data_IF_892289247597
#
_entry.id   IF_892289247597
#
_cell.length_a   1.000
_cell.length_b   1.000
_cell.length_c   1.000
_cell.angle_alpha   90.00
_cell.angle_beta   90.00
_cell.angle_gamma   90.00
#
_symmetry.space_group_name_H-M   'P 1'
#
loop_
_entity.id
_entity.type
_entity.pdbx_description
1 polymer ?
#
# COMPACT_ATOMS: atom_id res chain seq x y z
N UNK A 1 8.38 23.00 6.05
CA UNK A 1 9.88 22.89 6.59
C UNK A 1 10.22 21.75 7.29
N UNK A 2 9.45 20.99 8.18
CA UNK A 2 9.97 19.46 9.23
C UNK A 2 10.46 18.48 7.70
N UNK A 3 9.45 18.40 7.17
CA UNK A 3 9.28 17.65 5.67
C UNK A 3 10.74 18.00 4.52
N UNK A 4 11.05 19.15 4.57
CA UNK A 4 11.67 19.77 3.91
C UNK A 4 13.33 18.95 4.32
N UNK A 5 13.52 19.24 6.12
CA UNK A 5 14.57 18.68 6.71
C UNK A 5 14.64 17.53 6.31
N UNK A 6 13.78 16.03 6.57
CA UNK A 6 13.68 15.02 5.82
C UNK A 6 14.10 14.77 4.45
N UNK A 7 13.64 15.70 3.52
CA UNK A 7 13.97 15.33 1.96
C UNK A 7 15.15 15.66 1.90
N UNK A 8 16.30 17.16 2.63
CA UNK A 8 17.01 17.70 2.42
C UNK A 8 18.27 16.43 2.96
N UNK A 9 18.11 15.74 4.15
CA UNK A 9 18.89 14.93 4.64
C UNK A 9 18.97 13.63 3.68
N UNK A 10 18.07 12.85 3.03
CA UNK A 10 17.71 12.03 1.57
C UNK A 10 18.80 12.08 0.84
N UNK A 11 18.32 13.64 0.37
CA UNK A 11 19.40 14.42 -0.84
C UNK A 11 20.71 13.97 -0.71
N UNK A 12 21.45 14.33 0.49
CA UNK A 12 22.65 14.24 0.63
C UNK A 12 23.58 12.65 1.06
N UNK A 13 22.86 12.06 1.53
CA UNK A 13 22.98 10.70 1.99
C UNK A 13 22.36 9.68 1.46
N UNK A 14 21.22 9.90 0.84
CA UNK A 14 20.62 8.56 0.30
C UNK A 14 19.71 7.64 1.36
N UNK A 15 19.34 7.67 2.62
CA UNK A 15 18.82 6.97 3.44
C UNK A 15 18.09 8.23 4.49
N UNK A 16 16.82 7.91 5.47
CA UNK A 16 16.28 8.54 5.93
C UNK A 16 16.73 9.07 7.30
N UNK A 17 16.44 10.06 7.85
CA UNK A 17 17.08 10.60 9.35
C UNK A 17 16.22 9.52 10.48
N UNK A 18 14.69 9.33 10.23
CA UNK A 18 14.48 8.27 11.36
C UNK A 18 13.99 6.86 10.22
N UNK A 19 13.90 6.10 11.13
CA UNK A 19 13.51 4.88 10.59
C UNK A 19 13.37 3.79 11.91
N UNK A 20 12.41 2.89 11.67
CA UNK A 20 12.41 2.00 12.37
C UNK A 20 10.92 0.90 11.93
N UNK A 21 11.17 -0.55 11.82
CA UNK A 21 10.11 -1.42 11.56
C UNK A 21 8.61 -1.35 11.97
N UNK A 22 8.92 -1.01 13.57
CA UNK A 22 7.64 -0.84 14.69
C UNK A 22 7.61 0.81 14.09
N UNK A 23 6.40 1.02 13.79
CA UNK A 23 5.63 2.17 13.74
C UNK A 23 5.55 2.94 15.29
N UNK A 24 5.34 2.42 16.54
CA UNK A 24 5.49 3.16 17.32
C UNK A 24 6.57 3.97 17.69
N UNK A 25 7.88 2.67 17.70
CA UNK A 25 9.54 3.58 17.70
C UNK A 25 9.29 4.79 16.94
N UNK A 26 9.30 4.41 15.43
CA UNK A 26 9.37 5.20 14.46
C UNK A 26 8.67 6.55 15.31
N UNK A 27 7.66 6.97 15.42
CA UNK A 27 7.26 8.10 16.14
C UNK A 27 7.40 8.68 17.50
N UNK A 28 8.01 7.54 18.48
CA UNK A 28 9.21 7.96 18.92
C UNK A 28 10.38 8.44 18.85
N UNK A 29 10.80 8.32 18.41
CA UNK A 29 11.80 9.13 16.88
C UNK A 29 12.05 10.20 16.69
N UNK A 30 10.84 10.28 15.63
CA UNK A 30 10.65 11.85 15.13
C UNK A 30 10.41 12.62 16.39
N UNK A 31 9.10 12.24 17.24
CA UNK A 31 8.68 13.33 18.76
C UNK A 31 9.86 13.45 19.09
N UNK A 32 10.87 12.97 19.59
CA UNK A 32 12.48 12.66 19.95
C UNK A 32 13.46 13.81 19.24
N UNK A 33 12.92 13.98 17.91
CA UNK A 33 14.32 14.96 16.96
C UNK A 33 15.00 13.95 17.33
N UNK A 34 14.98 12.51 17.08
CA UNK A 34 16.74 11.49 17.63
C UNK A 34 17.13 11.07 16.04
N UNK A 35 17.87 11.97 15.37
CA UNK A 35 18.28 11.77 14.30
C UNK A 35 20.03 12.40 14.71
N UNK A 36 21.01 11.60 13.59
CA UNK A 36 22.40 11.62 13.91
C UNK A 36 23.14 11.60 12.13
N UNK A 37 24.18 12.78 11.83
CA UNK A 37 25.31 12.44 10.96
C UNK A 37 26.13 11.42 10.99
N UNK A 38 26.02 10.23 10.91
CA UNK A 38 26.96 9.07 11.33
C UNK A 38 28.02 9.52 10.11
N UNK A 39 29.04 8.35 10.54
CA UNK A 39 30.26 8.64 9.50
C UNK A 39 29.93 7.17 8.63
N UNK A 40 30.57 7.17 7.65
CA UNK A 40 31.52 8.38 7.07
C UNK A 40 30.71 8.63 6.17
N UNK A 41 29.99 8.61 5.65
CA UNK A 41 28.53 9.74 4.67
C UNK A 41 28.49 10.82 5.01
N UNK A 42 28.78 11.17 6.05
CA UNK A 42 28.52 12.94 6.80
C UNK A 42 29.98 13.53 7.05
N UNK A 43 31.15 12.82 7.13
CA UNK A 43 32.40 13.36 6.89
C UNK A 43 32.63 14.53 6.05
N UNK A 44 32.33 14.08 4.69
CA UNK A 44 32.47 14.65 3.52
C UNK A 44 31.18 16.08 3.63
N UNK A 45 30.14 15.88 4.32
CA UNK A 45 29.53 17.01 4.50
C UNK A 45 29.34 17.80 4.70
N UNK A 46 29.30 19.14 4.06
CA UNK A 46 29.30 21.13 5.02
C UNK A 46 28.51 20.74 5.91
N UNK A 47 29.75 21.54 6.99
CA UNK A 47 28.62 21.68 7.94
C UNK A 47 27.99 23.06 8.28
N UNK A 48 27.84 23.53 7.07
CA UNK A 48 26.28 24.60 6.73
C UNK A 48 25.20 23.55 6.22
N UNK A 49 25.15 22.70 5.38
CA UNK A 49 24.43 21.67 5.34
C UNK A 49 23.57 20.83 6.75
N UNK A 50 24.81 20.35 7.04
CA UNK A 50 24.27 20.16 8.29
C UNK A 50 23.25 20.74 9.39
N UNK A 51 23.86 21.93 9.67
CA UNK A 51 23.55 23.42 10.44
C UNK A 51 21.56 23.85 9.93
N UNK A 52 21.90 23.61 8.24
CA UNK A 52 20.50 23.83 7.65
C UNK A 52 19.55 22.74 8.35
N UNK A 53 20.11 21.21 8.39
CA UNK A 53 19.23 20.17 8.16
C UNK A 53 18.18 20.36 9.84
N UNK A 54 19.58 20.84 10.58
CA UNK A 54 18.99 21.06 12.14
C UNK A 54 18.06 22.08 12.45
N UNK A 55 18.24 22.93 11.57
CA UNK A 55 17.25 24.02 11.69
C UNK A 55 16.46 23.71 11.25
N UNK A 56 16.04 22.89 10.16
CA UNK A 56 14.81 22.75 9.37
C UNK A 56 14.26 21.23 10.61
N UNK A 57 14.64 20.35 10.87
CA UNK A 57 13.95 19.17 12.34
C UNK A 57 14.33 19.59 13.52
N UNK A 58 14.41 20.92 14.07
CA UNK A 58 13.69 21.58 15.10
C UNK A 58 12.54 20.91 15.51
N UNK A 59 12.34 20.33 16.54
CA UNK A 59 11.47 20.23 16.89
C UNK A 59 9.98 20.97 17.72
N UNK A 60 10.46 22.08 18.56
CA UNK A 60 9.27 23.37 18.68
C UNK A 60 9.40 23.93 17.14
N UNK A 61 8.11 23.60 16.83
CA UNK A 61 7.86 24.30 15.76
C UNK A 61 7.98 26.27 15.60
N UNK A 62 7.75 26.45 16.90
CA UNK A 62 8.12 27.90 16.87
C UNK A 62 9.42 28.05 16.67
N UNK A 63 10.22 27.38 16.73
CA UNK A 63 11.88 27.99 16.60
C UNK A 63 12.57 27.16 15.72
N UNK A 64 11.58 26.80 14.24
CA UNK A 64 11.84 26.04 13.37
C UNK A 64 12.16 26.72 12.48
N UNK A 65 13.12 27.08 11.60
CA UNK A 65 13.29 27.96 10.21
C UNK A 65 12.42 27.82 9.36
N UNK A 66 11.64 29.25 9.01
CA UNK A 66 10.87 29.59 8.31
C UNK A 66 11.25 29.35 6.58
N UNK A 67 10.83 29.17 5.46
CA UNK A 67 10.91 28.68 4.30
C UNK A 67 11.46 30.26 3.83
N UNK A 68 11.54 31.11 4.29
CA UNK A 68 12.04 32.75 3.70
C UNK A 68 13.15 32.59 4.64
N UNK A 69 13.47 32.14 5.05
CA UNK A 69 15.05 32.46 6.62
C UNK A 69 15.76 31.05 6.04
N UNK A 70 14.98 29.49 5.69
CA UNK A 70 15.90 28.82 4.66
C UNK A 70 16.86 29.82 3.59
N UNK A 71 15.47 30.22 2.63
CA UNK A 71 16.13 30.59 1.38
C UNK A 71 17.64 31.81 1.65
N UNK A 72 17.60 32.30 2.78
CA UNK A 72 18.56 32.90 3.07
C UNK A 72 19.82 32.52 3.80
N UNK A 73 19.52 30.87 3.76
CA UNK A 73 20.52 30.16 4.59
C UNK A 73 22.19 30.47 3.69
N UNK A 74 23.27 30.33 4.17
CA UNK A 74 24.67 30.04 3.88
C UNK A 74 24.44 28.93 2.29
N UNK A 75 24.44 28.05 2.95
CA UNK A 75 24.35 27.08 2.02
C UNK A 75 23.49 26.96 1.32
N UNK A 76 22.18 27.81 0.88
CA UNK A 76 21.47 27.77 -0.44
C UNK A 76 21.58 29.14 -1.33
N UNK A 77 21.85 30.21 -0.45
CA UNK A 77 21.99 31.59 -1.08
C UNK A 77 24.04 31.17 -1.76
N UNK A 78 24.83 30.92 -1.30
CA UNK A 78 26.31 31.19 -1.56
C UNK A 78 26.80 29.91 -1.46
N UNK A 79 26.00 29.18 -2.52
CA UNK A 79 25.90 27.79 -3.21
C UNK A 79 27.26 27.35 -3.76
N UNK A 80 27.91 28.63 -4.32
CA UNK A 80 29.15 28.26 -5.01
C UNK A 80 30.45 28.56 -4.25
N UNK A 81 30.33 29.21 -2.86
CA UNK A 81 31.41 29.25 -2.09
C UNK A 81 31.45 28.35 -1.09
N UNK A 82 30.22 27.59 -0.34
CA UNK A 82 29.85 27.28 0.66
C UNK A 82 29.47 25.30 0.26
N UNK A 83 28.39 25.00 -0.73
CA UNK A 83 28.71 23.68 -1.03
C UNK A 83 30.04 23.18 -1.60
N UNK A 84 29.78 21.40 -0.93
CA UNK A 84 31.06 20.93 -1.62
C UNK A 84 30.53 20.46 -3.31
N UNK A 85 31.29 20.54 -4.33
CA UNK A 85 31.34 20.28 -5.83
C UNK A 85 31.95 18.85 -5.64
N UNK A 86 32.26 17.80 -4.78
CA UNK A 86 32.81 16.61 -4.57
C UNK A 86 31.50 16.00 -5.30
N UNK A 87 31.21 14.85 -6.36
CA UNK A 87 31.06 14.06 -7.15
C UNK A 87 30.54 12.64 -5.40
N UNK A 88 29.24 12.49 -5.52
CA UNK A 88 29.22 11.14 -4.02
C UNK A 88 28.80 10.22 -4.66
N UNK A 89 29.27 9.16 -5.42
CA UNK A 89 28.92 7.95 -5.93
C UNK A 89 27.69 7.10 -4.88
N UNK A 90 28.39 7.05 -3.73
CA UNK A 90 28.14 6.33 -2.92
C UNK A 90 26.23 6.77 -1.99
N UNK A 91 25.66 8.33 -2.25
CA UNK A 91 24.85 8.53 -2.48
C UNK A 91 24.02 8.05 -3.12
N UNK A 92 24.92 8.38 -4.60
CA UNK A 92 23.54 7.94 -6.02
C UNK A 92 23.05 6.55 -5.97
N UNK A 93 24.21 5.70 -4.79
CA UNK A 93 23.67 4.12 -4.97
C UNK A 93 22.85 4.21 -3.98
N UNK A 94 22.74 4.27 -3.00
CA UNK A 94 21.79 4.54 -2.05
C UNK A 94 20.47 4.93 -1.95
N UNK A 95 20.63 5.90 -2.65
CA UNK A 95 19.43 6.94 -3.50
C UNK A 95 18.76 6.33 -4.47
N UNK A 96 19.79 5.31 -5.24
CA UNK A 96 19.55 4.26 -6.08
C UNK A 96 18.54 3.24 -5.46
N UNK A 97 18.60 2.68 -3.94
CA UNK A 97 18.32 1.75 -3.22
C UNK A 97 16.87 1.69 -2.76
N UNK A 98 17.10 3.45 -2.03
CA UNK A 98 15.88 3.59 -1.42
C UNK A 98 15.17 4.40 -2.68
N UNK A 99 15.13 4.85 -3.68
CA UNK A 99 14.22 5.31 -4.85
C UNK A 99 13.41 3.82 -5.58
N UNK A 100 14.15 2.38 -5.29
CA UNK A 100 13.92 1.48 -6.09
C UNK A 100 12.75 0.38 -4.93
N UNK A 101 12.97 0.68 -3.27
CA UNK A 101 12.17 0.48 -2.14
C UNK A 101 11.23 1.46 -1.82
N UNK A 102 11.34 2.76 -2.02
CA UNK A 102 10.47 3.52 -2.36
C UNK A 102 8.96 3.71 -3.20
N UNK A 103 9.73 3.54 -4.57
CA UNK A 103 8.86 3.22 -5.57
C UNK A 103 8.28 1.93 -5.55
N UNK A 104 8.82 1.00 -4.80
CA UNK A 104 7.95 -0.59 -4.86
C UNK A 104 7.04 -0.40 -3.96
N UNK A 105 7.07 0.29 -2.43
CA UNK A 105 6.19 0.73 -1.74
C UNK A 105 5.00 1.94 -2.04
N UNK A 106 5.91 3.14 -2.77
CA UNK A 106 4.64 3.89 -3.30
C UNK A 106 4.04 3.15 -4.63
N UNK A 107 4.58 2.70 -5.75
CA UNK A 107 3.71 1.76 -6.36
C UNK A 107 2.63 0.83 -6.25
N UNK A 108 3.05 0.56 -4.79
CA UNK A 108 1.74 -0.69 -4.57
C UNK A 108 0.39 0.62 -3.97
N UNK A 109 0.98 1.68 -3.26
CA UNK A 109 0.34 2.51 -3.19
C UNK A 109 -0.37 2.86 -4.27
N UNK A 110 0.69 3.15 -5.16
CA UNK A 110 -0.36 4.45 -6.38
C UNK A 110 -0.97 3.21 -7.44
N UNK A 111 -0.79 2.09 -7.31
CA UNK A 111 -1.66 0.68 -8.58
C UNK A 111 -3.04 1.14 -7.46
N UNK A 112 -2.37 1.02 -6.20
CA UNK A 112 -3.89 0.74 -5.31
C UNK A 112 -4.73 2.58 -5.36
N UNK A 113 -4.07 3.40 -5.54
CA UNK A 113 -4.71 4.83 -6.29
C UNK A 113 -4.84 4.98 -7.88
N UNK A 114 -4.59 4.40 -8.81
CA UNK A 114 -4.59 4.68 -9.87
C UNK A 114 -5.62 4.06 -10.91
N UNK A 115 -5.61 2.35 -10.38
CA UNK A 115 -6.70 1.63 -10.60
C UNK A 115 -8.46 2.46 -10.33
N UNK A 116 -7.91 3.26 -9.04
CA UNK A 116 -9.03 3.97 -8.49
C UNK A 116 -9.05 5.22 -9.38
N UNK A 117 -8.85 5.65 -10.46
CA UNK A 117 -8.50 7.03 -11.54
C UNK A 117 -8.86 6.82 -12.94
N UNK A 118 -8.27 5.33 -12.93
CA UNK A 118 -8.57 5.17 -14.61
C UNK A 118 -10.47 4.65 -14.98
N UNK A 119 -10.63 4.04 -13.98
CA UNK A 119 -11.91 3.64 -14.12
C UNK A 119 -12.89 4.90 -13.93
N UNK A 120 -12.72 6.63 -13.68
CA UNK A 120 -13.36 7.57 -13.41
C UNK A 120 -13.33 8.34 -15.18
N UNK A 121 -12.14 8.04 -15.76
CA UNK A 121 -12.06 8.57 -17.06
C UNK A 121 -12.66 7.95 -17.87
N UNK A 122 -12.63 6.60 -18.24
CA UNK A 122 -13.83 5.76 -19.44
C UNK A 122 -14.95 6.73 -19.84
N UNK A 123 -15.41 7.15 -18.82
CA UNK A 123 -16.93 7.66 -18.78
C UNK A 123 -17.41 8.82 -19.57
N UNK A 124 -16.21 9.76 -20.15
CA UNK A 124 -16.35 11.00 -20.69
C UNK A 124 -16.13 10.87 -22.63
N UNK A 125 -15.70 10.21 -22.77
CA UNK A 125 -15.69 10.14 -24.67
C UNK A 125 -16.54 8.73 -24.82
N UNK A 126 -18.15 8.73 -25.30
CA UNK A 126 -18.74 8.35 -25.93
C UNK A 126 -19.99 9.89 -26.39
N UNK A 127 -19.78 10.13 -27.73
CA UNK A 127 -21.12 11.21 -28.33
C UNK A 127 -22.11 9.94 -28.38
N UNK A 128 -23.56 10.86 -27.94
CA UNK A 128 -24.48 9.95 -28.64
C UNK A 128 -25.29 10.80 -30.00
N UNK A 129 -25.65 10.40 -30.80
CA UNK A 129 -26.43 11.05 -32.01
C UNK A 129 -27.84 10.92 -31.25
N UNK A 130 -28.26 12.50 -31.70
CA UNK A 130 -29.59 12.47 -32.05
C UNK A 130 -31.33 12.13 -31.79
N UNK A 131 -31.44 12.44 -30.54
CA UNK A 131 -33.32 12.93 -31.54
C UNK A 131 -33.97 13.99 -30.28
N UNK A 132 -34.41 14.61 -30.98
CA UNK A 132 -35.34 16.00 -30.12
C UNK A 132 -36.35 15.54 -29.43
N UNK A 133 -37.36 16.56 -28.18
CA UNK A 133 -38.23 17.39 -28.31
C UNK A 133 -37.91 17.79 -26.98
N UNK A 134 -38.33 19.51 -27.25
CA UNK A 134 -38.66 20.64 -25.96
C UNK A 134 -39.79 20.29 -24.73
N UNK A 135 -39.68 20.65 -23.79
CA UNK A 135 -39.09 21.80 -23.48
C UNK A 135 -39.55 22.31 -21.82
N UNK A 136 -38.45 23.71 -21.30
CA UNK A 136 -38.89 24.65 -20.74
C UNK A 136 -39.19 24.27 -18.84
N UNK A 137 -38.71 24.76 -18.08
CA UNK A 137 -37.61 26.30 -17.62
C UNK A 137 -37.15 25.90 -16.25
N UNK A 138 -35.89 26.99 -16.05
CA UNK A 138 -35.32 27.74 -14.64
C UNK A 138 -34.61 26.51 -13.13
N UNK A 139 -33.49 27.34 -13.99
CA UNK A 139 -32.60 28.10 -12.89
C UNK A 139 -32.51 27.89 -11.10
N UNK A 140 -31.79 26.81 -10.76
CA UNK A 140 -30.83 27.94 -9.90
C UNK A 140 -29.48 26.80 -9.24
N UNK A 141 -28.73 27.35 -8.81
CA UNK A 141 -27.36 27.26 -7.98
C UNK A 141 -26.94 25.86 -7.30
N UNK A 142 -25.85 25.45 -7.51
CA UNK A 142 -25.15 24.26 -5.94
C UNK A 142 -23.89 23.70 -6.33
N UNK A 143 -23.10 24.00 -5.58
CA UNK A 143 -21.64 23.46 -5.50
C UNK A 143 -21.94 21.81 -5.23
N UNK A 144 -20.54 20.84 -5.60
CA UNK A 144 -19.92 19.91 -5.78
C UNK A 144 -20.28 19.33 -4.30
N UNK A 145 -20.52 17.79 -3.93
CA UNK A 145 -18.80 17.33 -4.00
C UNK A 145 -18.57 16.60 -4.13
N UNK A 146 -17.22 16.17 -4.48
CA UNK A 146 -16.40 15.24 -5.09
C UNK A 146 -16.35 13.59 -4.36
N UNK A 147 -16.48 12.45 -5.18
CA UNK A 147 -16.66 10.99 -5.27
C UNK A 147 -15.42 10.95 -4.11
N UNK A 148 -15.77 9.95 -2.89
CA UNK A 148 -14.48 9.44 -2.02
C UNK A 148 -14.60 8.36 -2.88
N UNK A 149 -12.76 7.45 -2.93
CA UNK A 149 -12.76 6.23 -3.48
C UNK A 149 -12.76 5.28 -2.43
N UNK A 150 -13.52 3.90 -2.44
CA UNK A 150 -13.01 2.89 -1.58
C UNK A 150 -11.82 2.54 -1.16
N UNK A 151 -11.55 1.71 -0.15
CA UNK A 151 -10.16 1.73 0.65
C UNK A 151 -10.15 0.10 0.98
N UNK A 152 -8.98 -0.66 0.70
CA UNK A 152 -8.92 -2.00 1.87
C UNK A 152 -7.62 -1.55 2.71
N UNK A 153 -7.37 -2.17 3.75
CA UNK A 153 -6.74 -1.52 5.04
C UNK A 153 -6.31 -2.99 5.59
N UNK A 154 -5.20 -3.20 5.72
CA UNK A 154 -4.77 -4.53 6.69
C UNK A 154 -4.73 -4.69 8.32
N UNK A 155 -4.94 -5.32 9.05
CA UNK A 155 -3.91 -5.51 10.06
C UNK A 155 -4.21 -6.41 10.81
N UNK A 156 -2.55 -6.43 11.31
CA UNK A 156 -1.78 -7.58 12.00
C UNK A 156 -1.58 -7.41 13.36
N UNK A 157 -2.05 -7.78 14.33
CA UNK A 157 -1.86 -7.77 15.84
C UNK A 157 -0.15 -8.15 15.62
N UNK A 158 0.26 -7.67 16.53
CA UNK A 158 2.03 -7.95 17.21
C UNK A 158 2.10 -9.01 17.39
N UNK A 159 3.12 -9.93 16.84
CA UNK A 159 3.71 -11.00 16.95
C UNK A 159 3.84 -11.10 18.36
N UNK A 160 2.86 -11.63 19.58
CA UNK A 160 3.12 -11.29 20.74
C UNK A 160 3.94 -13.10 21.39
N UNK A 161 5.50 -13.25 20.53
CA UNK A 161 6.45 -13.74 20.97
C UNK A 161 6.48 -14.17 22.51
N UNK A 162 5.84 -14.91 23.13
CA UNK A 162 6.46 -15.09 25.00
C UNK A 162 7.83 -15.87 24.17
N UNK A 163 8.91 -15.15 24.52
CA UNK A 163 10.18 -15.84 24.92
C UNK A 163 10.44 -15.13 26.48
N UNK A 164 10.70 -15.63 27.18
CA UNK A 164 11.54 -15.20 28.06
C UNK A 164 12.61 -14.52 28.55
N UNK A 165 12.53 -13.31 28.97
CA UNK A 165 13.88 -12.57 29.79
C UNK A 165 15.13 -13.81 30.29
N UNK A 166 16.01 -13.75 29.21
CA UNK A 166 17.55 -13.71 30.06
C UNK A 166 18.82 -13.70 28.66
N UNK A 167 19.58 -12.95 29.21
CA UNK A 167 21.35 -13.08 29.54
C UNK A 167 21.57 -12.88 27.93
N UNK A 168 22.60 -12.16 27.73
CA UNK A 168 24.10 -11.84 26.50
C UNK A 168 24.53 -13.26 26.59
N UNK A 169 23.98 -14.31 25.42
CA UNK A 169 25.16 -15.32 24.89
C UNK A 169 25.06 -15.07 23.42
N UNK A 170 26.46 -14.56 22.92
CA UNK A 170 27.18 -14.76 21.52
C UNK A 170 26.20 -16.00 21.04
N UNK A 171 24.84 -16.58 20.64
CA UNK A 171 25.22 -17.72 19.55
C UNK A 171 25.12 -16.84 17.66
N UNK A 172 26.08 -17.27 17.27
CA UNK A 172 26.48 -17.28 16.07
C UNK A 172 25.15 -18.00 14.93
N UNK A 173 24.21 -16.96 15.27
CA UNK A 173 23.03 -17.55 14.36
C UNK A 173 23.41 -17.56 12.44
N UNK A 174 23.66 -18.47 11.95
CA UNK A 174 24.50 -18.46 10.73
C UNK A 174 23.55 -17.41 10.09
N UNK A 175 24.57 -16.43 9.30
CA UNK A 175 24.23 -16.08 8.16
C UNK A 175 23.07 -15.95 7.05
N UNK A 176 23.13 -17.22 7.13
CA UNK A 176 22.30 -18.19 5.59
C UNK A 176 20.87 -18.32 6.00
N UNK A 177 20.28 -18.07 7.73
CA UNK A 177 19.65 -18.52 8.30
C UNK A 177 18.66 -16.94 8.03
N UNK A 178 19.18 -15.83 8.73
CA UNK A 178 19.05 -14.50 8.47
C UNK A 178 18.34 -14.23 6.71
N UNK A 179 19.63 -14.50 5.88
CA UNK A 179 19.30 -14.34 4.73
C UNK A 179 18.00 -14.76 4.09
N UNK A 180 17.53 -16.43 4.52
CA UNK A 180 16.13 -17.40 4.15
C UNK A 180 15.25 -16.67 5.01
N UNK A 181 15.62 -16.54 6.07
CA UNK A 181 14.20 -15.70 6.86
C UNK A 181 13.51 -14.06 5.80
N UNK A 182 14.49 -13.49 5.80
CA UNK A 182 14.69 -12.22 4.83
C UNK A 182 13.47 -12.27 3.81
N UNK A 183 14.37 -13.24 3.02
CA UNK A 183 13.66 -13.54 1.39
C UNK A 183 12.70 -14.33 1.40
N UNK A 184 12.02 -15.19 2.85
CA UNK A 184 11.01 -15.61 3.39
C UNK A 184 9.75 -14.70 3.58
N UNK A 185 10.00 -13.01 4.73
CA UNK A 185 9.39 -12.21 4.78
C UNK A 185 9.16 -11.33 3.34
N UNK A 186 10.00 -11.15 2.92
CA UNK A 186 9.11 -10.38 1.28
C UNK A 186 8.47 -11.32 0.31
N UNK A 187 9.03 -12.51 0.40
CA UNK A 187 7.85 -13.65 -0.71
C UNK A 187 6.50 -13.74 0.22
N UNK A 188 6.22 -13.50 1.83
CA UNK A 188 5.32 -13.76 2.24
C UNK A 188 4.50 -12.19 1.87
N UNK A 189 4.88 -10.92 1.77
CA UNK A 189 4.40 -9.85 1.93
C UNK A 189 3.86 -9.71 0.36
N UNK A 190 4.86 -10.17 -0.82
CA UNK A 190 4.41 -10.60 -2.12
C UNK A 190 2.98 -11.18 -2.33
N UNK A 191 2.83 -12.49 -1.41
CA UNK A 191 1.49 -13.15 -1.47
C UNK A 191 0.11 -12.42 -0.89
N UNK A 192 0.21 -11.36 -0.09
CA UNK A 192 -0.73 -10.35 0.51
C UNK A 192 -0.92 -9.50 -0.33
N UNK A 193 0.27 -8.33 -1.08
CA UNK A 193 0.24 -8.02 -2.18
C UNK A 193 -0.83 -8.11 -3.10
N UNK A 194 -0.36 -9.55 -4.37
CA UNK A 194 -1.33 -9.88 -5.45
C UNK A 194 -2.87 -10.23 -4.57
N UNK A 195 -3.03 -10.93 -3.01
CA UNK A 195 -4.27 -10.55 -2.87
C UNK A 195 -5.01 -9.03 -2.57
N UNK A 196 -4.58 -8.47 -1.88
CA UNK A 196 -4.49 -7.26 -1.91
C UNK A 196 -5.33 -6.89 -3.65
N UNK A 197 -4.83 -7.03 -4.58
CA UNK A 197 -4.96 -6.69 -5.34
C UNK A 197 -5.96 -6.96 -6.21
N UNK A 198 -6.45 -8.75 -5.87
CA UNK A 198 -7.48 -9.68 -6.47
C UNK A 198 -8.94 -8.82 -5.40
N UNK A 199 -8.74 -8.67 -4.42
CA UNK A 199 -9.80 -8.34 -3.63
C UNK A 199 -10.24 -7.19 -4.25
N UNK A 200 -9.71 -6.11 -4.79
CA UNK A 200 -9.75 -4.71 -4.57
C UNK A 200 -10.01 -4.95 -6.42
N UNK A 201 -10.22 -5.48 -7.63
CA UNK A 201 -10.56 -5.77 -8.74
C UNK A 201 -12.01 -6.36 -8.65
N UNK A 202 -12.28 -7.40 -7.39
CA UNK A 202 -13.38 -7.34 -7.01
C UNK A 202 -14.79 -6.38 -6.16
N UNK A 203 -14.05 -5.13 -5.46
CA UNK A 203 -14.39 -4.18 -5.16
C UNK A 203 -15.15 -3.11 -6.10
N UNK A 204 -13.86 -3.49 -7.59
CA UNK A 204 -14.16 -2.50 -8.46
C UNK A 204 -14.87 -2.94 -9.01
N UNK A 205 -15.74 -4.38 -8.96
CA UNK A 205 -16.31 -4.67 -10.16
C UNK A 205 -15.71 -5.05 -11.55
N UNK A 206 -14.20 -4.64 -11.59
CA UNK A 206 -13.52 -5.05 -12.64
C UNK A 206 -12.93 -6.59 -13.22
N UNK A 207 -13.90 -7.42 -13.79
CA UNK A 207 -13.86 -8.74 -14.00
C UNK A 207 -12.68 -9.30 -15.21
N UNK A 208 -12.20 -8.05 -15.65
CA UNK A 208 -11.13 -7.99 -16.54
C UNK A 208 -9.54 -8.47 -16.29
N UNK A 209 -9.47 -7.87 -15.22
CA UNK A 209 -8.49 -8.15 -13.67
C UNK A 209 -8.66 -9.13 -13.18
N UNK A 210 -9.51 -9.50 -12.47
CA UNK A 210 -9.75 -10.27 -11.95
C UNK A 210 -9.86 -12.04 -13.06
N UNK A 211 -10.30 -12.02 -13.86
CA UNK A 211 -10.14 -13.25 -14.60
C UNK A 211 -8.38 -13.73 -15.43
N UNK A 212 -7.69 -12.53 -15.19
CA UNK A 212 -6.08 -12.54 -15.79
C UNK A 212 -5.62 -12.72 -14.16
N UNK A 213 -6.05 -12.39 -13.22
CA UNK A 213 -5.10 -13.04 -12.05
C UNK A 213 -5.67 -14.35 -11.47
N UNK A 214 -7.12 -15.15 -11.98
CA UNK A 214 -7.38 -16.23 -11.76
C UNK A 214 -6.54 -16.99 -12.56
N UNK A 215 -6.35 -18.82 -12.55
CA UNK A 215 -6.36 -19.82 -13.27
C UNK A 215 -7.74 -19.81 -14.26
N UNK A 216 -7.54 -20.33 -15.48
CA UNK A 216 -9.07 -20.47 -16.15
C UNK A 216 -9.46 -21.91 -15.92
N UNK A 217 -8.81 -22.53 -14.76
CA UNK A 217 -9.25 -23.63 -14.19
C UNK A 217 -9.51 -23.61 -12.61
N UNK A 218 -9.68 -22.10 -12.21
CA UNK A 218 -9.61 -21.94 -10.71
C UNK A 218 -10.79 -23.04 -10.10
N UNK A 219 -10.67 -23.17 -8.89
CA UNK A 219 -11.72 -24.22 -8.24
C UNK A 219 -11.97 -23.31 -7.03
N UNK A 220 -13.47 -23.51 -7.14
CA UNK A 220 -13.92 -22.49 -5.77
C UNK A 220 -15.02 -23.16 -4.43
N UNK A 221 -15.04 -22.82 -3.23
CA UNK A 221 -16.26 -23.09 -2.63
C UNK A 221 -16.28 -21.91 -1.86
N UNK A 222 -17.83 -21.68 -1.67
CA UNK A 222 -18.10 -20.54 -1.55
C UNK A 222 -20.07 -20.62 -1.31
N UNK A 223 -20.69 -20.15 0.09
CA UNK A 223 -21.82 -19.76 0.25
C UNK A 223 -22.86 -20.02 -1.01
N UNK A 224 -22.51 -19.41 -1.85
CA UNK A 224 -23.02 -18.78 -3.07
C UNK A 224 -23.18 -20.13 -3.78
N UNK A 225 -22.42 -21.24 -3.87
CA UNK A 225 -22.49 -22.45 -4.81
C UNK A 225 -23.10 -23.42 -3.85
N UNK A 226 -23.75 -22.86 -2.98
CA UNK A 226 -24.51 -23.93 -1.89
C UNK A 226 -23.74 -25.70 -1.40
N UNK A 227 -22.24 -25.34 -1.36
CA UNK A 227 -22.12 -26.62 -1.20
C UNK A 227 -21.36 -27.59 -2.13
N UNK A 228 -21.47 -26.81 -3.39
CA UNK A 228 -20.49 -27.73 -4.61
C UNK A 228 -19.69 -26.84 -5.24
N UNK A 229 -18.85 -27.42 -5.22
CA UNK A 229 -17.32 -27.29 -5.77
C UNK A 229 -17.35 -26.49 -7.47
N UNK A 230 -17.00 -25.16 -7.94
CA UNK A 230 -17.62 -24.66 -9.28
C UNK A 230 -15.95 -24.46 -9.53
N UNK A 231 -15.93 -24.74 -10.87
CA UNK A 231 -15.23 -24.77 -11.63
C UNK A 231 -15.02 -23.29 -12.93
N UNK A 232 -14.12 -22.78 -12.91
CA UNK A 232 -13.50 -22.06 -13.39
C UNK A 232 -14.17 -20.49 -13.30
N UNK A 233 -14.35 -19.31 -13.64
CA UNK A 233 -14.67 -17.84 -13.10
C UNK A 233 -15.63 -17.88 -13.98
N UNK A 234 -16.05 -18.27 -14.75
CA UNK A 234 -17.69 -17.99 -15.55
C UNK A 234 -18.92 -17.88 -14.76
N UNK A 235 -18.88 -18.81 -13.19
CA UNK A 235 -19.90 -18.34 -11.96
C UNK A 235 -19.41 -17.12 -11.33
N UNK A 236 -18.38 -16.80 -11.52
CA UNK A 236 -18.27 -15.39 -10.58
C UNK A 236 -18.64 -14.32 -11.55
N UNK A 237 -18.61 -14.54 -12.75
CA UNK A 237 -18.68 -13.17 -13.85
C UNK A 237 -20.17 -12.98 -13.22
N UNK A 238 -21.19 -13.59 -13.34
CA UNK A 238 -22.16 -13.35 -12.82
C UNK A 238 -22.53 -12.03 -11.89
N UNK A 239 -21.80 -12.07 -10.90
CA UNK A 239 -21.61 -11.31 -9.47
C UNK A 239 -20.86 -9.79 -10.19
N UNK A 240 -20.05 -9.79 -10.83
CA UNK A 240 -19.59 -9.15 -11.40
C UNK A 240 -20.73 -7.90 -12.71
N UNK A 241 -21.29 -8.67 -13.59
CA UNK A 241 -22.17 -8.14 -14.17
C UNK A 241 -23.55 -7.65 -13.59
N UNK A 242 -23.72 -8.21 -12.18
CA UNK A 242 -25.13 -8.50 -11.98
C UNK A 242 -25.15 -7.67 -10.59
N UNK A 243 -24.33 -7.95 -9.73
CA UNK A 243 -24.34 -7.83 -7.95
C UNK A 243 -23.59 -6.56 -7.54
N UNK A 244 -21.88 -6.42 -8.75
CA UNK A 244 -20.63 -5.70 -8.02
C UNK A 244 -21.17 -4.27 -8.99
N UNK A 245 -21.27 -4.50 -10.11
CA UNK A 245 -21.46 -3.56 -10.74
C UNK A 245 -22.58 -2.16 -10.82
N UNK A 246 -23.42 -2.35 -10.04
CA UNK A 246 -24.16 -1.50 -9.77
C UNK A 246 -24.66 -0.87 -8.20
N UNK A 247 -23.51 -0.70 -7.45
CA UNK A 247 -23.75 -0.38 -6.12
C UNK A 247 -22.39 0.89 -6.14
N UNK A 248 -23.01 2.36 -6.25
CA UNK A 248 -22.55 3.44 -6.05
C UNK A 248 -22.28 3.39 -4.64
N UNK A 249 -22.10 2.61 -3.75
CA UNK A 249 -21.88 2.90 -2.43
C UNK A 249 -20.42 2.73 -2.07
N UNK A 250 -20.11 3.26 -0.93
CA UNK A 250 -18.60 2.93 -0.15
C UNK A 250 -18.74 1.79 -0.16
N UNK A 251 -17.95 0.76 -0.33
CA UNK A 251 -17.74 -0.66 0.39
C UNK A 251 -16.02 -0.23 1.07
N UNK A 252 -16.26 -0.81 2.27
CA UNK A 252 -14.73 -0.29 2.99
C UNK A 252 -14.58 -2.05 3.41
N UNK A 253 -13.12 -2.51 2.84
CA UNK A 253 -13.05 -3.71 2.85
C UNK A 253 -11.33 -3.83 4.50
N UNK A 254 -11.66 -4.85 5.51
CA UNK A 254 -10.36 -5.26 5.43
C UNK A 254 -10.13 -6.33 5.85
N UNK A 255 -8.70 -6.49 5.92
CA UNK A 255 -8.25 -7.91 5.94
C UNK A 255 -7.35 -7.96 7.29
N UNK A 256 -7.99 -8.85 8.23
CA UNK A 256 -7.21 -9.36 9.58
C UNK A 256 -6.51 -10.49 9.52
N UNK A 257 -5.66 -10.51 10.45
CA UNK A 257 -4.70 -11.54 10.34
C UNK A 257 -4.28 -12.64 8.99
N UNK A 258 -3.65 -11.88 8.22
CA UNK A 258 -3.68 -13.09 7.11
C UNK A 258 -2.28 -13.41 7.38
N UNK A 259 -2.34 -15.11 7.41
CA UNK A 259 -1.94 -15.75 7.00
C UNK A 259 -0.80 -16.53 6.26
N UNK A 260 0.09 -16.61 5.43
CA UNK A 260 0.75 -16.85 4.70
C UNK A 260 1.56 -17.84 4.76
N UNK A 261 1.21 -19.14 3.86
CA UNK A 261 2.09 -20.56 4.15
C UNK A 261 2.41 -20.81 2.64
N UNK A 262 4.05 -20.63 2.83
CA UNK A 262 4.85 -20.68 1.14
C UNK A 262 4.86 -22.24 0.95
N UNK A 263 4.93 -22.43 0.10
CA UNK A 263 4.98 -24.25 -0.55
C UNK A 263 6.05 -24.39 -1.78
N UNK A 264 7.37 -24.96 -1.49
CA UNK A 264 8.15 -24.36 -2.31
C UNK A 264 8.64 -23.27 -2.96
N UNK A 265 9.02 -23.09 -4.17
CA UNK A 265 9.10 -21.67 -4.86
C UNK A 265 8.04 -21.03 -5.54
N UNK A 266 7.29 -22.11 -5.43
CA UNK A 266 6.01 -21.34 -7.25
C UNK A 266 4.79 -21.80 -6.35
N UNK A 267 4.33 -22.12 -5.22
CA UNK A 267 3.11 -22.25 -4.79
C UNK A 267 3.16 -21.32 -2.94
N UNK A 268 2.14 -21.02 -2.44
CA UNK A 268 1.15 -20.45 -1.62
C UNK A 268 0.28 -20.35 -1.19
N UNK A 269 -0.32 -20.56 -0.44
CA UNK A 269 -1.44 -20.42 0.48
C UNK A 269 -1.52 -19.31 1.33
N UNK A 270 -2.55 -18.64 1.58
CA UNK A 270 -3.40 -17.32 2.40
C UNK A 270 -4.51 -17.54 2.96
N UNK A 271 -4.64 -17.36 4.35
CA UNK A 271 -6.02 -17.95 4.67
C UNK A 271 -5.96 -16.26 5.46
N UNK A 272 -6.97 -15.35 5.72
CA UNK A 272 -7.45 -14.22 6.10
C UNK A 272 -8.76 -14.58 6.42
N UNK A 273 -9.16 -13.28 7.66
CA UNK A 273 -10.55 -12.77 7.76
C UNK A 273 -11.02 -11.23 7.27
N UNK A 274 -12.31 -11.29 6.63
CA UNK A 274 -12.59 -10.40 5.83
C UNK A 274 -13.22 -9.81 6.01
N UNK A 275 -13.27 -8.32 6.53
CA UNK A 275 -14.24 -7.64 7.14
C UNK A 275 -14.89 -6.97 5.94
N UNK A 276 -16.02 -6.78 5.55
CA UNK A 276 -16.82 -5.81 4.78
C UNK A 276 -17.83 -4.74 5.25
N UNK A 277 -17.44 -3.71 5.06
CA UNK A 277 -18.53 -2.82 5.83
C UNK A 277 -19.22 -1.80 4.37
N UNK A 278 -19.96 -1.57 4.48
CA UNK A 278 -21.21 -1.24 3.67
C UNK A 278 -22.71 -0.64 4.06
N UNK A 279 -23.62 -0.05 3.06
CA UNK A 279 -24.70 0.95 3.68
C UNK A 279 -25.74 -0.18 3.03
N UNK A 280 -26.47 -0.94 3.76
CA UNK A 280 -27.75 -1.43 3.32
C UNK A 280 -28.90 -0.21 3.80
N UNK A 281 -29.53 -0.31 2.87
CA UNK A 281 -30.93 0.83 2.70
C UNK A 281 -30.33 1.84 3.71
N UNK A 282 -29.41 2.88 3.73
CA UNK A 282 -29.02 3.75 4.43
C UNK A 282 -28.39 3.81 5.58
N UNK A 283 -28.70 2.14 6.23
CA UNK A 283 -27.43 2.13 7.65
C UNK A 283 -26.40 0.92 7.47
N UNK A 284 -25.46 1.46 7.97
CA UNK A 284 -24.09 0.68 8.11
C UNK A 284 -23.93 -0.86 8.48
N UNK A 285 -24.04 -1.48 7.57
CA UNK A 285 -23.68 -2.90 7.98
C UNK A 285 -22.35 -3.07 7.94
N UNK A 286 -21.44 -4.44 8.99
CA UNK A 286 -20.32 -4.92 8.44
C UNK A 286 -20.99 -6.62 8.35
N UNK A 287 -20.22 -7.26 7.38
CA UNK A 287 -19.97 -8.91 7.09
C UNK A 287 -18.22 -9.43 7.36
N UNK A 288 -18.75 -10.81 7.88
CA UNK A 288 -17.18 -11.17 8.07
C UNK A 288 -17.32 -12.27 7.11
N UNK A 289 -16.07 -12.84 6.79
CA UNK A 289 -15.95 -14.02 5.77
C UNK A 289 -14.67 -14.22 6.06
N UNK A 290 -14.64 -15.47 6.40
CA UNK A 290 -13.25 -16.61 6.46
C UNK A 290 -13.01 -16.64 4.86
N UNK A 291 -11.20 -16.07 4.39
CA UNK A 291 -11.26 -16.63 3.42
C UNK A 291 -9.65 -17.35 3.07
N UNK A 292 -9.36 -18.31 2.12
CA UNK A 292 -8.58 -18.85 2.01
C UNK A 292 -8.15 -19.16 0.23
N UNK A 293 -7.34 -18.74 0.38
CA UNK A 293 -6.67 -18.56 -1.55
C UNK A 293 -5.17 -19.27 -1.61
N UNK A 294 -5.21 -20.01 -2.82
CA UNK A 294 -4.15 -21.29 -3.21
C UNK A 294 -3.82 -20.32 -4.46
N UNK A 295 -2.42 -19.91 -4.05
CA UNK A 295 -1.69 -19.55 -5.43
C UNK A 295 -0.54 -20.15 -5.84
N UNK A 296 -0.70 -20.31 -7.19
CA UNK A 296 0.70 -20.90 -8.17
C UNK A 296 1.37 -19.77 -8.93
N UNK A 297 2.56 -19.31 -8.77
CA UNK A 297 3.37 -19.09 -10.11
C UNK A 297 3.81 -19.52 -11.43
N UNK A 298 3.03 -19.48 -12.26
CA UNK A 298 3.44 -19.63 -13.71
C UNK A 298 3.95 -18.60 -14.62
N UNK A 299 4.79 -18.46 -15.47
CA UNK A 299 5.47 -17.98 -16.07
C UNK A 299 5.49 -16.53 -15.33
N UNK A 300 6.31 -16.84 -13.95
CA UNK A 300 6.49 -15.24 -13.39
C UNK A 300 5.62 -14.37 -12.61
N UNK A 301 4.43 -15.24 -12.95
CA UNK A 301 3.31 -14.46 -12.38
C UNK A 301 1.92 -15.37 -11.51
N UNK A 302 1.58 -15.04 -10.36
CA UNK A 302 0.72 -15.75 -9.91
C UNK A 302 -0.75 -15.25 -9.95
N UNK A 303 -0.86 -16.62 -9.76
CA UNK A 303 -2.82 -16.86 -10.59
C UNK A 303 -3.15 -17.43 -9.16
N UNK A 304 -4.26 -17.24 -8.81
CA UNK A 304 -5.51 -18.00 -7.52
C UNK A 304 -5.72 -18.83 -8.68
N UNK A 305 -5.38 -20.61 -7.77
CA UNK A 305 -5.72 -21.51 -8.48
C UNK A 305 -7.02 -22.36 -7.47
N UNK A 306 -7.12 -22.00 -6.14
CA UNK A 306 -8.12 -22.33 -5.59
C UNK A 306 -8.68 -21.07 -4.58
N UNK A 307 -9.61 -21.14 -4.53
CA UNK A 307 -10.45 -20.17 -3.47
C UNK A 307 -11.21 -20.96 -2.78
N UNK A 308 -11.57 -20.74 -1.06
CA UNK A 308 -12.63 -21.15 -0.37
C UNK A 308 -13.11 -20.09 0.63
N UNK A 309 -14.26 -19.59 0.81
CA UNK A 309 -14.96 -18.64 1.70
C UNK A 309 -15.57 -19.12 2.70
N UNK A 310 -15.67 -19.24 3.47
CA UNK A 310 -16.91 -19.30 4.96
C UNK A 310 -17.52 -17.91 4.95
N UNK A 311 -18.63 -18.70 5.75
CA UNK A 311 -19.71 -16.98 6.21
C UNK A 311 -20.48 -16.42 5.67
N UNK A 312 -21.09 -15.26 5.62
CA UNK A 312 -22.37 -14.70 5.16
C UNK A 312 -22.26 -14.56 3.31
N UNK A 313 -23.15 -14.99 2.18
CA UNK A 313 -23.27 -14.14 1.13
C UNK A 313 -22.80 -13.10 0.83
N UNK A 314 -22.20 -12.46 0.26
CA UNK A 314 -21.58 -11.16 -0.57
C UNK A 314 -23.26 -10.62 -0.37
N UNK A 315 -24.31 -10.71 -1.60
CA UNK A 315 -25.44 -10.84 -1.56
C UNK A 315 -26.64 -11.80 -0.93
N UNK A 316 -27.03 -10.78 -0.38
CA UNK A 316 -28.60 -11.61 0.26
C UNK A 316 -29.41 -11.80 -1.37
N UNK A 317 -29.83 -12.97 -0.91
CA UNK A 317 -31.27 -13.82 -2.41
C UNK A 317 -32.23 -12.94 -1.26
N UNK A 318 -32.68 -12.18 -2.70
CA UNK A 318 -34.31 -11.42 -2.59
C UNK A 318 -35.10 -12.47 -3.12
#
# INVERSE_FOLDING_TARGET
>A
MWACGVILYILLVGYPPFWDEDQHRLYQQIKAGAYDFPSPEWDTVTPEAKDLINKMLTINPNKRITATEALKHPWICQRSTVASMMHRQETVECLKKFNARRKLKGAILTTLLVTRNFSAKSLLNKKPDSVKVNNKTNKDTGSSPALEPQTTVIHNPVERNKESTESNNTTIEDEDTKACQIVNKARKQEIIKVTEQLIESINNGDFETYAKMCDPGLTSFEPEALGNLVEGHDFHRFYFEHALSKGTKPVHTILLNPHVHLIGEDAACIAYIRLTQYLDSGRPRTAQSEETRVWHRRDGKWQNIHYHRSGAPSAKYQ
#
